data_IF_349943119496
#
_entry.id   IF_349943119496
#
_cell.length_a   1.000
_cell.length_b   1.000
_cell.length_c   1.000
_cell.angle_alpha   90.00
_cell.angle_beta   90.00
_cell.angle_gamma   90.00
#
_symmetry.space_group_name_H-M   'P 1'
#
loop_
_entity.id
_entity.type
_entity.pdbx_description
1 polymer ?
#
# COMPACT_ATOMS: atom_id res chain seq x y z
N UNK A 1 21.85 8.53 19.26
CA UNK A 1 20.92 7.58 18.95
C UNK A 1 20.05 7.10 17.74
N UNK A 2 20.91 5.90 17.25
CA UNK A 2 20.91 5.47 15.68
C UNK A 2 18.96 5.64 15.02
N UNK A 3 18.64 6.40 14.53
CA UNK A 3 17.46 6.27 14.23
C UNK A 3 16.87 5.39 13.53
N UNK A 4 15.70 4.33 14.71
CA UNK A 4 14.90 3.29 14.80
C UNK A 4 13.75 3.60 13.31
N UNK A 5 14.41 3.76 12.23
CA UNK A 5 13.50 4.16 10.86
C UNK A 5 12.98 2.97 10.00
N UNK A 6 11.84 3.06 10.19
CA UNK A 6 10.53 1.84 9.40
C UNK A 6 10.23 1.73 8.08
N UNK A 7 10.97 1.24 7.02
CA UNK A 7 10.92 1.50 5.85
C UNK A 7 9.50 1.17 4.90
N UNK A 8 8.67 2.03 5.12
CA UNK A 8 6.95 1.65 4.79
C UNK A 8 7.15 1.50 2.63
N UNK A 9 6.84 0.55 2.79
CA UNK A 9 6.98 -0.26 1.28
C UNK A 9 5.85 0.57 0.32
N UNK A 10 6.18 1.21 -0.70
CA UNK A 10 5.16 1.29 -1.81
C UNK A 10 5.30 0.53 -2.98
N UNK A 11 6.09 -0.28 -3.04
CA UNK A 11 5.89 -1.33 -4.53
C UNK A 11 5.47 -2.65 -3.86
N UNK A 12 4.85 -4.16 -5.09
CA UNK A 12 4.37 -4.74 -4.66
C UNK A 12 2.95 -4.87 -3.58
N UNK A 13 2.54 -3.94 -3.17
CA UNK A 13 1.50 -4.43 -2.25
C UNK A 13 0.26 -3.27 -2.79
N UNK A 14 0.19 -4.14 -4.07
CA UNK A 14 -0.96 -3.46 -5.09
C UNK A 14 -0.86 -2.00 -5.84
N UNK A 15 -2.05 -1.24 -5.15
CA UNK A 15 -2.14 0.15 -6.19
C UNK A 15 -1.40 1.02 -4.83
N UNK A 16 -0.62 1.79 -6.09
CA UNK A 16 0.06 3.52 -4.64
C UNK A 16 -0.85 4.10 -4.90
N UNK A 17 -0.71 4.40 -4.05
CA UNK A 17 -1.01 6.35 -3.44
C UNK A 17 -0.11 7.14 -3.13
N UNK A 18 -0.24 8.09 -4.35
CA UNK A 18 0.83 9.42 -4.27
C UNK A 18 -0.04 10.59 -3.35
N UNK A 19 0.27 10.44 -2.17
CA UNK A 19 -0.08 11.50 -1.35
C UNK A 19 0.85 12.88 -1.35
N UNK A 20 -0.12 14.12 -1.86
CA UNK A 20 1.27 15.42 -2.50
C UNK A 20 1.39 15.98 -1.11
N UNK A 21 2.78 16.54 -1.43
CA UNK A 21 4.04 17.04 -0.35
C UNK A 21 3.98 18.31 -0.48
N UNK A 22 3.25 19.09 0.25
CA UNK A 22 2.88 20.57 0.10
C UNK A 22 3.74 21.62 0.38
N UNK A 23 4.34 22.26 0.22
CA UNK A 23 5.16 23.24 0.04
C UNK A 23 6.43 22.75 -0.33
N UNK A 24 6.85 22.05 -1.05
CA UNK A 24 7.62 20.78 -1.63
C UNK A 24 8.91 22.00 -1.86
N UNK A 25 10.23 21.73 -1.04
CA UNK A 25 11.52 22.08 -1.83
C UNK A 25 12.54 21.27 -1.95
N UNK A 26 13.09 20.89 -2.96
CA UNK A 26 13.56 19.78 -3.66
C UNK A 26 14.38 20.00 -4.91
N UNK A 27 15.76 19.36 -5.03
CA UNK A 27 16.77 19.41 -6.06
C UNK A 27 16.53 18.07 -6.77
N UNK A 28 15.70 16.92 -6.33
CA UNK A 28 16.02 15.22 -6.24
C UNK A 28 14.79 15.68 -7.31
N UNK A 29 15.29 14.86 -8.52
CA UNK A 29 14.45 14.60 -9.80
C UNK A 29 14.15 12.97 -10.37
N UNK A 30 14.64 11.96 -8.69
CA UNK A 30 14.29 10.64 -9.28
C UNK A 30 13.72 10.49 -7.47
N UNK A 31 13.24 9.04 -7.41
CA UNK A 31 12.38 8.44 -6.57
C UNK A 31 13.70 8.85 -5.18
N UNK A 32 13.38 8.89 -4.35
CA UNK A 32 14.22 9.42 -3.20
C UNK A 32 13.65 8.89 -1.36
N UNK A 33 14.11 8.42 -0.65
CA UNK A 33 13.79 8.24 0.89
C UNK A 33 13.59 9.65 1.63
N UNK A 34 12.69 9.69 2.14
CA UNK A 34 12.39 10.75 3.11
C UNK A 34 12.05 9.81 4.50
N UNK A 35 12.10 10.70 5.20
CA UNK A 35 11.25 10.40 6.88
C UNK A 35 10.01 11.52 7.26
N UNK A 36 9.45 11.06 8.36
CA UNK A 36 8.37 11.83 8.11
C UNK A 36 8.42 11.67 9.87
N UNK A 37 7.88 13.08 10.37
CA UNK A 37 7.60 13.31 11.47
C UNK A 37 6.21 13.98 11.93
N UNK A 38 5.59 13.90 12.61
CA UNK A 38 4.47 14.49 13.71
C UNK A 38 4.50 15.92 13.15
N UNK A 39 3.35 16.51 13.31
CA UNK A 39 2.89 18.25 13.04
C UNK A 39 2.30 18.77 14.36
N UNK A 40 2.48 20.20 14.49
CA UNK A 40 1.28 20.43 15.77
C UNK A 40 0.06 20.60 15.08
N UNK A 41 -0.36 20.68 13.51
CA UNK A 41 -1.51 20.95 13.08
C UNK A 41 -2.45 19.50 12.85
N UNK A 42 -1.71 18.46 13.10
CA UNK A 42 -2.20 17.33 13.09
C UNK A 42 -1.74 16.76 11.94
N UNK A 43 -0.71 17.45 10.76
CA UNK A 43 -0.37 16.94 9.27
C UNK A 43 1.38 15.79 9.77
N UNK A 44 1.86 15.64 9.01
CA UNK A 44 3.02 15.11 9.00
C UNK A 44 4.14 15.91 8.59
N UNK A 45 5.46 16.57 8.61
CA UNK A 45 6.31 17.25 8.25
C UNK A 45 7.40 15.98 7.41
N UNK A 46 7.44 16.53 6.13
CA UNK A 46 8.08 15.30 5.27
C UNK A 46 9.76 16.26 4.97
N UNK A 47 10.90 15.04 5.32
CA UNK A 47 12.64 15.61 5.60
C UNK A 47 13.20 14.56 5.22
N UNK A 48 14.19 15.24 4.74
CA UNK A 48 15.30 14.67 4.04
C UNK A 48 16.45 14.67 5.58
N UNK A 49 17.70 15.49 4.93
CA UNK A 49 18.31 15.77 6.54
C UNK A 49 17.62 17.76 7.15
N UNK A 50 16.39 18.02 6.20
CA UNK A 50 16.28 19.13 6.69
C UNK A 50 14.30 18.72 6.03
N UNK A 51 13.60 19.99 6.83
CA UNK A 51 12.26 19.50 6.27
C UNK A 51 12.14 20.21 4.92
N UNK A 52 11.46 19.23 3.79
CA UNK A 52 11.13 19.98 2.39
C UNK A 52 9.92 20.08 2.30
N UNK A 53 8.85 20.21 3.10
CA UNK A 53 7.69 20.03 2.55
C UNK A 53 6.13 19.31 3.70
N UNK A 54 5.21 18.77 3.55
CA UNK A 54 4.04 18.45 4.65
C UNK A 54 3.19 17.60 3.77
N UNK A 55 2.65 16.93 4.12
CA UNK A 55 1.16 16.12 4.51
C UNK A 55 -0.01 16.82 5.01
N UNK A 56 -1.21 16.53 4.64
CA UNK A 56 -2.33 17.22 5.61
C UNK A 56 -2.56 16.25 6.30
N UNK A 57 -3.34 16.60 7.81
CA UNK A 57 -3.96 16.51 8.72
C UNK A 57 -4.79 14.94 7.72
N UNK A 58 -5.66 15.84 7.12
CA UNK A 58 -6.11 14.60 6.33
C UNK A 58 -6.07 13.79 5.26
N UNK A 59 -5.14 13.66 4.99
CA UNK A 59 -4.23 12.58 4.02
C UNK A 59 -3.87 12.20 5.64
N UNK A 60 -3.03 12.38 6.19
CA UNK A 60 -2.44 11.90 7.48
C UNK A 60 -3.79 11.08 7.96
N UNK A 61 -5.02 11.14 8.47
CA UNK A 61 -5.88 10.75 8.78
C UNK A 61 -6.40 9.01 8.43
N UNK A 62 -6.00 8.75 6.63
CA UNK A 62 -6.53 7.78 6.35
C UNK A 62 -4.98 6.84 6.27
N UNK A 63 -4.25 6.88 7.18
CA UNK A 63 -2.90 5.97 7.28
C UNK A 63 -2.65 5.80 8.82
N UNK A 64 -3.51 5.63 9.43
CA UNK A 64 -3.25 4.96 11.20
C UNK A 64 -2.29 4.55 11.54
N UNK A 65 -1.59 3.13 10.76
CA UNK A 65 -0.64 3.09 10.25
C UNK A 65 0.63 3.54 10.87
N UNK A 66 0.95 4.91 9.89
CA UNK A 66 1.85 5.65 10.68
C UNK A 66 1.74 6.28 12.38
N UNK A 67 0.81 6.14 12.36
CA UNK A 67 0.82 6.73 14.02
C UNK A 67 1.08 5.54 15.06
N UNK A 68 0.86 4.58 14.82
CA UNK A 68 1.74 3.16 15.28
C UNK A 68 3.03 3.14 15.15
N UNK A 69 3.58 3.71 14.74
CA UNK A 69 5.04 3.49 14.31
C UNK A 69 5.65 4.62 15.13
N UNK A 70 5.00 6.17 14.85
CA UNK A 70 5.49 7.03 15.80
C UNK A 70 4.94 6.03 17.50
N UNK A 71 4.08 5.86 17.61
CA UNK A 71 3.90 4.88 19.13
C UNK A 71 4.94 4.28 19.70
N UNK A 72 5.13 3.29 18.41
CA UNK A 72 6.79 2.84 18.73
C UNK A 72 7.95 2.93 18.91
N UNK A 73 7.91 4.56 18.79
CA UNK A 73 9.01 5.31 19.21
C UNK A 73 9.92 4.86 17.61
N UNK A 74 9.37 4.34 16.56
CA UNK A 74 10.20 4.48 14.52
C UNK A 74 9.61 5.76 14.48
N UNK A 75 11.02 6.14 13.57
CA UNK A 75 10.57 7.13 12.34
C UNK A 75 9.77 6.46 11.09
N UNK A 76 8.96 6.84 10.50
CA UNK A 76 9.01 5.87 9.34
C UNK A 76 8.93 7.24 7.73
N UNK A 77 10.21 5.96 7.65
CA UNK A 77 10.65 6.39 5.87
C UNK A 77 9.74 5.87 5.30
N UNK A 78 9.81 7.17 3.98
CA UNK A 78 8.81 6.43 2.72
C UNK A 78 9.39 6.90 1.75
N UNK A 79 9.04 6.33 0.02
CA UNK A 79 9.66 7.01 -1.24
C UNK A 79 8.74 8.32 -1.20
N UNK A 80 9.58 9.43 -1.74
CA UNK A 80 8.91 10.57 -2.33
C UNK A 80 9.42 10.46 -4.03
N UNK A 81 8.74 10.98 -4.72
CA UNK A 81 9.04 11.12 -6.06
C UNK A 81 8.40 12.20 -6.98
N UNK A 82 9.33 12.37 -7.44
CA UNK A 82 8.23 14.15 -8.53
C UNK A 82 7.20 13.59 -9.79
N UNK A 83 6.15 13.98 -9.90
CA UNK A 83 5.01 14.00 -10.60
C UNK A 83 5.74 14.25 -12.33
N UNK A 84 4.46 14.08 -13.12
CA UNK A 84 4.91 14.38 -14.38
C UNK A 84 4.20 15.46 -14.59
N UNK A 85 3.39 16.52 -13.98
CA UNK A 85 2.92 17.95 -13.53
C UNK A 85 4.48 18.51 -12.73
N UNK A 86 5.22 17.48 -12.82
CA UNK A 86 6.19 18.72 -11.71
C UNK A 86 6.03 18.65 -9.84
N UNK A 87 4.83 18.60 -9.35
CA UNK A 87 4.11 18.52 -8.22
C UNK A 87 5.55 16.94 -7.57
N UNK A 88 5.90 17.01 -6.14
CA UNK A 88 6.25 16.27 -5.62
C UNK A 88 4.83 15.37 -4.54
N UNK A 89 5.13 13.95 -4.68
CA UNK A 89 4.06 13.04 -3.96
C UNK A 89 4.92 12.13 -3.10
N UNK A 90 4.21 12.04 -2.12
CA UNK A 90 4.96 10.74 -1.21
C UNK A 90 4.14 9.60 -1.49
N UNK A 91 4.91 8.26 -1.90
CA UNK A 91 4.31 6.97 -2.27
C UNK A 91 4.47 6.20 -1.23
N UNK A 92 2.89 5.95 -0.80
CA UNK A 92 2.16 5.02 -0.20
C UNK A 92 1.87 3.21 -0.12
N UNK A 93 2.31 2.88 0.19
CA UNK A 93 0.91 1.55 -0.13
C UNK A 93 -0.76 2.10 0.17
N UNK A 94 -1.66 1.28 -0.08
CA UNK A 94 -3.23 1.52 0.01
C UNK A 94 -2.90 1.80 1.61
N UNK A 95 -3.91 2.58 2.49
CA UNK A 95 -4.45 2.17 3.79
C UNK A 95 -4.76 1.10 3.97
N UNK A 96 -3.98 0.30 5.04
CA UNK A 96 -3.93 -0.86 5.59
C UNK A 96 -2.85 -1.71 5.35
N UNK A 97 -2.11 -1.50 4.00
CA UNK A 97 -1.00 -2.17 4.20
C UNK A 97 0.51 -1.50 4.47
N UNK A 98 0.40 -0.20 4.94
CA UNK A 98 1.74 0.34 5.71
C UNK A 98 2.58 -0.66 6.67
N UNK A 99 1.84 -1.58 7.09
CA UNK A 99 2.49 -2.68 7.90
C UNK A 99 2.22 -3.96 7.89
N UNK A 100 2.73 -4.87 8.06
CA UNK A 100 2.39 -6.22 7.91
C UNK A 100 1.94 -6.45 9.16
N UNK A 101 0.49 -7.47 8.90
CA UNK A 101 -1.02 -7.99 9.31
C UNK A 101 -0.04 -9.14 10.35
N UNK A 102 1.12 -9.70 10.09
CA UNK A 102 1.31 -10.70 10.99
C UNK A 102 2.85 -10.19 11.56
N UNK A 103 2.83 -10.57 12.94
CA UNK A 103 4.04 -9.70 13.29
C UNK A 103 5.53 -10.65 13.39
N UNK A 104 6.48 -10.37 12.55
CA UNK A 104 7.63 -11.09 12.92
C UNK A 104 7.97 -12.36 13.67
N UNK A 105 8.44 -13.03 13.49
CA UNK A 105 9.24 -14.39 14.50
C UNK A 105 10.52 -13.44 15.69
N UNK A 106 9.66 -14.29 16.57
CA UNK A 106 10.90 -13.71 17.95
C UNK A 106 12.15 -14.19 17.26
N UNK A 107 13.03 -12.93 17.62
CA UNK A 107 14.89 -13.24 17.46
C UNK A 107 15.31 -12.75 16.04
N UNK A 108 16.26 -12.65 15.92
CA UNK A 108 17.11 -12.04 15.26
C UNK A 108 16.86 -12.73 13.51
N UNK A 109 16.32 -11.72 12.78
CA UNK A 109 15.88 -12.21 11.39
C UNK A 109 16.58 -10.73 10.07
N UNK A 110 16.87 -11.52 9.03
CA UNK A 110 17.47 -10.56 8.11
C UNK A 110 15.94 -10.26 7.02
N UNK A 111 15.85 -9.13 6.50
CA UNK A 111 15.00 -8.51 5.84
C UNK A 111 15.37 -8.68 4.72
N UNK A 112 14.82 -9.51 3.33
CA UNK A 112 15.14 -9.24 1.98
C UNK A 112 13.88 -8.14 1.68
N UNK A 113 14.88 -6.90 0.61
CA UNK A 113 14.09 -6.01 -0.26
C UNK A 113 13.17 -6.67 -1.34
N UNK A 114 13.27 -5.40 -2.26
CA UNK A 114 11.79 -5.75 -3.57
C UNK A 114 12.65 -6.37 -4.49
N UNK A 115 12.24 -7.27 -4.77
CA UNK A 115 12.36 -7.96 -6.45
C UNK A 115 11.30 -7.83 -7.37
N UNK A 116 11.23 -8.16 -8.59
CA UNK A 116 10.14 -9.25 -9.28
C UNK A 116 9.53 -10.07 -8.33
N UNK A 117 7.57 -10.02 -8.27
CA UNK A 117 7.17 -11.07 -7.58
C UNK A 117 7.39 -12.69 -8.01
N UNK A 118 7.72 -13.99 -7.10
CA UNK A 118 7.27 -14.81 -7.21
C UNK A 118 5.73 -15.33 -6.55
N UNK A 119 4.93 -15.62 -7.78
CA UNK A 119 3.90 -15.56 -7.18
C UNK A 119 3.54 -17.50 -6.99
N UNK A 120 3.10 -17.39 -5.40
CA UNK A 120 2.40 -18.72 -5.18
C UNK A 120 0.87 -18.86 -5.51
N UNK A 121 0.42 -19.82 -6.62
CA UNK A 121 -1.22 -19.60 -6.66
C UNK A 121 -1.96 -20.36 -6.14
N UNK A 122 -1.52 -21.45 -5.32
CA UNK A 122 -2.11 -23.18 -5.18
C UNK A 122 -1.97 -22.67 -3.26
N UNK A 123 -2.29 -21.60 -3.12
CA UNK A 123 -2.31 -21.80 -1.63
C UNK A 123 -3.18 -22.74 -0.71
N UNK A 124 -2.87 -23.29 0.21
CA UNK A 124 -3.45 -23.82 1.09
C UNK A 124 -4.80 -23.31 1.65
N UNK A 125 -5.74 -24.12 1.69
CA UNK A 125 -7.48 -23.54 1.94
C UNK A 125 -7.66 -23.50 3.19
N UNK A 126 -6.76 -24.18 4.63
CA UNK A 126 -6.86 -23.48 5.62
C UNK A 126 -5.23 -22.81 5.98
N UNK A 127 -5.09 -22.08 5.02
CA UNK A 127 -4.11 -20.78 5.77
C UNK A 127 -5.01 -19.83 6.12
N UNK A 128 -4.15 -19.33 7.43
CA UNK A 128 -4.75 -18.32 8.38
C UNK A 128 -4.79 -16.71 7.40
N UNK A 129 -5.33 -16.82 6.19
CA UNK A 129 -5.49 -15.60 5.81
C UNK A 129 -6.78 -15.46 5.14
N UNK A 130 -7.41 -14.56 5.40
CA UNK A 130 -8.94 -14.56 4.86
C UNK A 130 -8.97 -14.61 3.32
N UNK A 131 -9.70 -15.03 2.38
CA UNK A 131 -9.45 -15.48 1.04
C UNK A 131 -9.89 -14.75 -0.03
N UNK A 132 -10.50 -13.16 0.55
CA UNK A 132 -10.83 -12.52 -0.43
C UNK A 132 -10.13 -11.22 0.26
N UNK A 133 -9.24 -11.20 1.36
CA UNK A 133 -8.67 -9.93 1.43
C UNK A 133 -7.07 -9.56 0.95
N UNK A 134 -6.92 -8.26 0.99
CA UNK A 134 -5.94 -7.93 0.38
C UNK A 134 -4.77 -7.24 1.93
N UNK A 135 -3.95 -7.97 1.69
CA UNK A 135 -3.21 -8.28 3.26
C UNK A 135 -1.29 -8.34 2.65
N UNK A 136 -0.39 -6.84 3.07
CA UNK A 136 0.63 -7.23 3.35
C UNK A 136 0.79 -8.01 4.68
N UNK A 137 1.58 -9.18 3.78
CA UNK A 137 2.09 -10.22 5.41
C UNK A 137 3.72 -10.32 5.08
N UNK A 138 4.60 -10.76 6.38
CA UNK A 138 5.58 -11.76 6.22
C UNK A 138 5.94 -12.79 6.30
N UNK A 139 6.82 -13.33 4.91
CA UNK A 139 6.97 -14.47 4.97
C UNK A 139 8.40 -15.09 5.26
N UNK A 140 8.23 -16.27 6.48
CA UNK A 140 9.53 -16.70 6.31
C UNK A 140 10.28 -17.46 5.80
N UNK A 141 11.36 -17.22 5.20
CA UNK A 141 12.40 -18.03 4.14
C UNK A 141 13.45 -19.04 4.74
N UNK A 142 13.54 -20.14 4.12
CA UNK A 142 14.32 -21.06 4.63
C UNK A 142 14.67 -21.98 3.49
N UNK A 143 16.33 -22.69 3.73
CA UNK A 143 16.44 -23.43 2.57
C UNK A 143 16.00 -24.64 2.69
N UNK A 144 15.60 -25.63 1.37
CA UNK A 144 14.90 -26.23 1.57
C UNK A 144 15.36 -27.86 2.03
N UNK A 145 14.81 -28.30 2.56
CA UNK A 145 15.44 -29.70 3.14
C UNK A 145 14.77 -31.01 2.24
N UNK A 146 13.79 -30.45 1.66
CA UNK A 146 13.47 -31.86 0.70
C UNK A 146 13.85 -31.68 -0.96
N UNK A 147 15.25 -30.60 -1.15
CA UNK A 147 15.18 -30.53 -2.79
C UNK A 147 16.23 -29.41 -2.66
N UNK A 148 16.68 -28.71 -3.80
CA UNK A 148 17.15 -27.35 -4.15
C UNK A 148 15.83 -26.48 -3.82
N UNK A 149 16.66 -24.84 -3.81
CA UNK A 149 15.61 -23.82 -3.51
C UNK A 149 15.08 -23.50 -2.15
N UNK A 150 14.26 -22.95 -1.94
CA UNK A 150 13.84 -22.27 -0.88
C UNK A 150 12.38 -22.69 -0.64
N UNK A 151 12.52 -23.19 0.70
CA UNK A 151 11.01 -23.13 0.95
C UNK A 151 9.97 -21.42 2.10
N UNK A 152 8.90 -21.20 1.33
CA UNK A 152 8.35 -20.15 2.25
C UNK A 152 7.44 -20.47 3.30
N UNK A 153 7.68 -20.02 3.86
CA UNK A 153 6.21 -20.50 5.07
C UNK A 153 5.57 -19.18 5.75
N UNK A 154 4.10 -19.49 5.97
CA UNK A 154 3.27 -18.02 6.65
C UNK A 154 3.22 -18.70 7.87
N UNK A 155 3.56 -17.77 9.42
CA UNK A 155 3.45 -18.99 10.67
C UNK A 155 4.15 -20.08 10.02
N UNK A 156 3.46 -21.09 10.94
CA UNK A 156 3.94 -22.55 10.93
C UNK A 156 3.70 -23.47 9.52
N UNK A 157 3.06 -22.80 8.57
CA UNK A 157 2.60 -23.16 7.46
C UNK A 157 3.23 -23.12 6.01
N UNK A 158 3.69 -24.27 5.31
CA UNK A 158 4.25 -24.40 4.36
C UNK A 158 3.55 -23.71 3.50
N UNK A 159 3.93 -22.51 2.55
CA UNK A 159 2.89 -22.13 1.27
C UNK A 159 3.31 -22.35 0.23
N UNK A 160 5.20 -22.49 0.01
CA UNK A 160 5.19 -23.28 -1.51
C UNK A 160 6.97 -23.07 -1.58
N UNK A 161 7.39 -23.40 -2.64
CA UNK A 161 9.13 -23.70 -2.93
C UNK A 161 9.45 -22.29 -4.08
N UNK A 162 10.51 -21.37 -3.77
CA UNK A 162 11.11 -20.63 -4.65
C UNK A 162 11.72 -20.85 -4.84
N UNK A 163 12.37 -20.76 -6.22
CA UNK A 163 13.63 -20.75 -6.85
C UNK A 163 14.60 -20.02 -7.37
N UNK A 164 15.74 -19.89 -7.00
CA UNK A 164 16.66 -18.93 -7.60
C UNK A 164 16.76 -17.59 -6.38
N UNK A 165 16.06 -18.03 -5.37
CA UNK A 165 16.11 -17.30 -3.69
C UNK A 165 17.30 -16.91 -3.14
N UNK A 166 18.31 -16.52 -2.63
CA UNK A 166 19.45 -16.48 -1.95
C UNK A 166 18.77 -15.90 -0.32
N UNK A 167 19.29 -17.11 0.47
CA UNK A 167 18.80 -16.67 1.85
C UNK A 167 20.00 -17.13 2.80
N UNK A 168 19.89 -16.73 3.67
CA UNK A 168 20.78 -16.91 4.52
C UNK A 168 20.83 -18.41 5.32
N UNK A 169 21.85 -18.99 5.16
CA UNK A 169 22.17 -20.11 5.63
C UNK A 169 21.89 -21.09 6.94
N UNK A 170 21.76 -19.85 7.59
CA UNK A 170 21.58 -19.87 9.16
C UNK A 170 21.41 -18.52 9.43
N UNK A 171 20.24 -18.84 11.04
CA UNK A 171 18.98 -17.50 10.92
C UNK A 171 17.52 -17.62 10.18
N UNK A 172 16.96 -16.41 10.52
CA UNK A 172 15.81 -16.39 10.15
C UNK A 172 15.84 -15.53 9.33
N UNK A 173 15.47 -15.64 7.79
CA UNK A 173 15.33 -15.04 6.68
C UNK A 173 14.06 -14.37 6.43
N UNK A 174 13.52 -13.42 6.27
CA UNK A 174 12.04 -12.50 6.25
C UNK A 174 12.11 -11.87 4.58
N UNK A 175 10.62 -11.90 4.21
CA UNK A 175 10.42 -11.32 2.91
C UNK A 175 8.93 -10.97 3.37
N UNK A 176 8.64 -9.37 2.69
CA UNK A 176 7.73 -9.21 2.22
C UNK A 176 6.53 -9.74 1.39
N UNK A 177 5.36 -9.93 1.25
CA UNK A 177 4.72 -10.49 0.62
C UNK A 177 3.21 -9.75 0.78
N UNK A 178 2.31 -10.01 -0.47
CA UNK A 178 0.97 -9.54 -0.90
C UNK A 178 0.08 -10.68 -1.34
N UNK A 179 -0.18 -10.86 -0.36
CA UNK A 179 -1.76 -11.48 -0.48
C UNK A 179 -3.24 -10.71 -1.36
N UNK A 180 -3.43 -11.16 -2.36
CA UNK A 180 -4.88 -10.52 -3.17
C UNK A 180 -5.61 -11.92 -3.99
N UNK A 181 -6.94 -11.74 -3.18
CA UNK A 181 -7.58 -12.33 -4.67
C UNK A 181 -7.72 -12.30 -5.73
N UNK A 182 -7.53 -13.21 -6.70
CA UNK A 182 -7.69 -13.13 -8.22
C UNK A 182 -9.24 -13.75 -8.98
N UNK A 183 -8.90 -13.74 -10.07
CA UNK A 183 -10.54 -14.62 -10.78
C UNK A 183 -9.92 -16.13 -10.70
N UNK A 184 -8.89 -16.71 -10.43
CA UNK A 184 -8.43 -18.03 -10.56
C UNK A 184 -7.99 -18.38 -8.95
N UNK A 185 -8.36 -17.57 -8.23
CA UNK A 185 -8.17 -17.80 -6.85
C UNK A 185 -7.28 -17.04 -5.79
N UNK A 186 -6.43 -17.59 -5.45
CA UNK A 186 -5.66 -16.54 -4.41
C UNK A 186 -3.97 -16.12 -5.09
N UNK A 187 -4.14 -15.35 -4.32
CA UNK A 187 -2.07 -15.59 -5.19
C UNK A 187 -1.08 -14.96 -3.46
N UNK A 188 -0.03 -15.27 -3.90
CA UNK A 188 0.51 -14.67 -2.42
C UNK A 188 1.97 -14.40 -3.25
N UNK A 189 2.17 -13.28 -3.43
CA UNK A 189 3.27 -12.48 -4.41
C UNK A 189 4.24 -11.84 -3.38
N UNK A 190 5.87 -13.29 -3.52
CA UNK A 190 6.89 -12.70 -2.31
C UNK A 190 7.69 -11.95 -3.04
N UNK A 191 8.51 -11.11 -2.58
CA UNK A 191 9.31 -10.39 -2.90
C UNK A 191 10.44 -10.44 -2.30
N UNK A 192 11.36 -10.99 -3.15
CA UNK A 192 12.87 -11.26 -2.09
C UNK A 192 14.13 -11.26 -2.80
N UNK A 193 14.66 -10.02 -2.50
CA UNK A 193 15.66 -8.74 -3.63
C UNK A 193 16.97 -9.19 -2.85
N UNK A 194 17.85 -8.77 -2.79
CA UNK A 194 19.07 -8.03 -2.04
C UNK A 194 18.45 -8.14 -0.23
N UNK A 195 19.64 -8.65 0.81
CA UNK A 195 19.17 -8.14 1.98
C UNK A 195 18.58 -6.50 2.36
N UNK A 196 18.32 -6.02 2.95
CA UNK A 196 17.54 -5.24 3.43
C UNK A 196 19.31 -4.22 3.72
N UNK A 197 19.49 -3.40 4.54
CA UNK A 197 20.46 -2.95 5.52
C UNK A 197 19.66 -3.44 6.89
N UNK A 198 20.16 -2.98 7.98
CA UNK A 198 19.56 -3.36 9.01
C UNK A 198 18.55 -2.32 9.47
N UNK A 199 17.16 -3.28 9.29
CA UNK A 199 15.78 -2.51 9.21
C UNK A 199 15.39 -3.16 11.14
N UNK A 200 15.06 -2.30 11.65
CA UNK A 200 14.34 -2.74 13.11
C UNK A 200 12.80 -2.71 12.75
N UNK A 201 12.58 -3.57 12.29
CA UNK A 201 11.01 -3.83 12.15
C UNK A 201 10.83 -4.88 13.45
N UNK A 202 11.73 -5.34 14.23
CA UNK A 202 11.82 -6.26 15.19
C UNK A 202 11.07 -5.54 16.42
N UNK A 203 11.18 -4.12 16.30
CA UNK A 203 11.31 -3.31 17.17
C UNK A 203 9.32 -2.47 17.30
N UNK A 204 8.87 -3.32 16.21
CA UNK A 204 7.27 -3.13 16.00
C UNK A 204 6.81 -4.14 16.55
N UNK A 205 7.31 -5.12 16.35
CA UNK A 205 6.62 -6.43 17.60
C UNK A 205 7.09 -6.48 18.61
N UNK A 206 7.47 -5.78 19.61
CA UNK A 206 7.66 -4.93 20.69
C UNK A 206 6.51 -3.97 21.40
N UNK A 207 6.24 -3.52 20.10
CA UNK A 207 5.27 -2.17 20.35
C UNK A 207 4.18 -1.82 20.23
N UNK A 208 3.56 -3.29 19.08
CA UNK A 208 2.43 -3.37 18.97
C UNK A 208 1.71 -3.89 20.47
N UNK A 209 1.29 -3.87 20.73
CA UNK A 209 0.37 -4.83 21.90
C UNK A 209 -0.19 -5.67 21.01
N UNK A 210 -0.03 -7.24 21.76
CA UNK A 210 -0.43 -8.32 21.36
C UNK A 210 -2.24 -8.22 21.48
N UNK A 211 -2.80 -7.51 20.54
CA UNK A 211 -4.50 -7.41 20.21
C UNK A 211 -4.39 -8.86 19.15
N UNK A 212 -5.49 -9.73 20.18
CA UNK A 212 -6.06 -10.98 18.86
C UNK A 212 -6.40 -10.36 17.46
N UNK A 213 -6.48 -8.91 17.32
CA UNK A 213 -7.02 -8.51 15.76
C UNK A 213 -6.30 -8.47 14.74
N UNK A 214 -5.53 -10.02 14.62
CA UNK A 214 -5.25 -9.73 12.90
C UNK A 214 -6.37 -9.93 12.14
N UNK A 215 -7.55 -8.96 12.69
CA UNK A 215 -9.04 -8.83 11.51
C UNK A 215 -9.33 -7.68 11.62
N UNK A 216 -9.26 -6.28 11.91
CA UNK A 216 -9.20 -4.61 11.48
C UNK A 216 -8.16 -4.81 10.78
N UNK A 217 -8.14 -5.15 9.17
CA UNK A 217 -7.30 -4.61 7.76
C UNK A 217 -7.73 -3.16 7.83
N UNK A 218 -7.85 -2.03 8.75
CA UNK A 218 -8.38 -0.34 8.05
C UNK A 218 -8.26 -0.90 6.73
N UNK A 219 -9.83 -1.51 6.43
CA UNK A 219 -10.36 -0.81 4.92
C UNK A 219 -11.02 0.39 5.54
N UNK A 220 -10.56 1.59 5.42
CA UNK A 220 -11.35 2.70 5.61
C UNK A 220 -11.80 3.09 3.60
N UNK A 221 -13.28 3.09 3.84
CA UNK A 221 -13.72 2.87 2.73
C UNK A 221 -13.73 4.59 1.02
N UNK A 222 -12.92 5.22 1.60
CA UNK A 222 -12.54 6.21 1.37
C UNK A 222 -11.71 6.27 -0.12
N UNK A 223 -11.85 5.40 -0.86
CA UNK A 223 -11.45 5.21 -2.14
C UNK A 223 -11.92 6.37 -3.03
N UNK A 224 -10.97 7.62 -3.31
CA UNK A 224 -11.22 8.35 -4.36
C UNK A 224 -10.59 7.35 -5.50
N UNK A 225 -10.99 6.58 -6.24
CA UNK A 225 -10.22 6.49 -7.68
C UNK A 225 -9.97 7.78 -8.34
N UNK A 226 -8.91 7.48 -8.76
CA UNK A 226 -8.74 8.52 -10.31
C UNK A 226 -9.08 7.87 -11.69
N UNK A 227 -9.92 7.64 -11.84
CA UNK A 227 -10.09 6.31 -12.75
C UNK A 227 -9.42 6.95 -14.08
N UNK A 228 -8.62 6.15 -15.08
CA UNK A 228 -7.54 6.65 -15.87
C UNK A 228 -8.55 6.39 -17.01
N UNK A 229 -10.13 6.62 -16.93
CA UNK A 229 -11.04 7.29 -18.25
C UNK A 229 -11.57 8.40 -17.57
N UNK A 230 -11.09 9.16 -18.06
CA UNK A 230 -11.56 10.84 -18.22
C UNK A 230 -11.43 10.72 -19.91
N UNK A 231 -12.27 10.12 -20.31
CA UNK A 231 -12.87 10.43 -21.23
C UNK A 231 -13.16 12.00 -21.62
N UNK A 232 -12.81 12.54 -22.16
CA UNK A 232 -12.71 13.87 -22.81
C UNK A 232 -14.26 14.59 -22.22
N UNK A 233 -14.00 16.08 -22.24
CA UNK A 233 -15.49 16.58 -21.30
C UNK A 233 -16.53 16.20 -22.82
N UNK A 234 -17.87 15.65 -23.00
CA UNK A 234 -18.86 15.88 -23.52
C UNK A 234 -19.81 16.69 -22.98
N UNK A 235 -19.51 18.00 -23.35
CA UNK A 235 -19.78 18.85 -23.65
C UNK A 235 -21.45 18.82 -23.07
N UNK A 236 -21.74 19.20 -22.21
CA UNK A 236 -23.25 19.36 -21.62
C UNK A 236 -24.27 20.14 -22.80
N UNK A 237 -24.40 19.62 -23.73
CA UNK A 237 -25.80 20.02 -24.82
C UNK A 237 -27.00 19.71 -24.13
N UNK A 238 -27.15 21.17 -23.35
CA UNK A 238 -29.01 21.54 -23.38
C UNK A 238 -29.79 20.62 -24.37
N UNK A 239 -30.61 19.83 -22.95
CA UNK A 239 -32.31 19.56 -23.30
C UNK A 239 -33.69 20.43 -22.92
N UNK A 240 -33.53 21.99 -23.12
CA UNK A 240 -34.47 22.85 -23.00
C UNK A 240 -35.21 22.69 -24.61
N UNK A 241 -34.48 22.51 -25.88
CA UNK A 241 -35.43 22.93 -27.32
C UNK A 241 -36.35 21.14 -27.28
N UNK A 242 -36.03 20.11 -27.06
CA UNK A 242 -36.73 19.20 -27.24
C UNK A 242 -37.94 18.76 -26.00
N UNK A 243 -38.03 19.95 -25.15
CA UNK A 243 -39.17 19.78 -24.38
C UNK A 243 -40.46 20.75 -24.98
N UNK A 244 -39.28 22.34 -25.16
CA UNK A 244 -40.51 23.31 -25.96
C UNK A 244 -41.24 22.52 -27.11
N UNK A 245 -40.07 21.88 -28.18
CA UNK A 245 -40.82 21.67 -29.33
C UNK A 245 -42.56 20.74 -29.36
N UNK A 246 -42.13 19.53 -28.18
CA UNK A 246 -42.99 19.15 -27.86
C UNK A 246 -44.08 19.63 -26.94
N UNK A 247 -44.36 20.48 -26.27
CA UNK A 247 -45.22 21.29 -25.82
C UNK A 247 -45.79 22.48 -27.16
N UNK A 248 -45.33 22.61 -27.98
CA UNK A 248 -45.92 23.49 -28.96
C UNK A 248 -46.34 22.61 -29.78
N UNK A 249 -45.42 21.34 -29.97
CA UNK A 249 -46.59 20.38 -31.14
C UNK A 249 -48.11 19.82 -30.44
N UNK A 250 -48.04 19.66 -28.99
CA UNK A 250 -48.79 19.31 -28.11
C UNK A 250 -50.49 20.33 -28.17
N UNK A 251 -49.85 21.92 -28.02
CA UNK A 251 -50.64 22.62 -28.31
C UNK A 251 -51.36 23.18 -29.80
N UNK A 252 -50.81 22.75 -30.62
CA UNK A 252 -51.43 22.81 -31.86
C UNK A 252 -52.22 21.84 -32.21
N UNK A 253 -52.08 20.46 -31.51
CA UNK A 253 -52.45 19.46 -32.10
C UNK A 253 -53.98 19.88 -31.30
N UNK A 254 -54.15 20.48 -29.98
CA UNK A 254 -55.60 20.71 -29.01
C UNK A 254 -56.18 21.07 -29.75
N UNK A 255 -55.68 22.66 -30.63
CA UNK A 255 -56.19 23.54 -31.18
C UNK A 255 -56.82 23.32 -32.13
N UNK A 256 -56.35 22.42 -33.24
CA UNK A 256 -56.88 21.57 -34.51
C UNK A 256 -58.16 21.02 -34.49
N UNK A 257 -58.26 20.65 -32.93
CA UNK A 257 -59.66 19.31 -32.46
C UNK A 257 -60.56 19.99 -32.53
N UNK A 258 -60.32 21.48 -31.46
CA UNK A 258 -61.70 22.89 -31.12
C UNK A 258 -62.01 23.50 -32.07
N UNK A 259 -61.62 23.74 -33.31
CA UNK A 259 -62.12 24.76 -34.13
C UNK A 259 -62.42 23.64 -35.10
#
# INVERSE_FOLDING_TARGET
>A
MPSSTYLVPHRGLGAVQALPIYGAQTKENQEFTVTLAPRQDGGLEVRTDSPIGHITSADRAEYPEIDLLFRAGLTPAATAARQPDGSLSLLLPRPGLCLPANNPPAGPWTMLGYAPPINITDLPADLDIPAQARMHVLVTLSPSTTGSGVDAYLGPQWVGRLEGVDVAKQGTTLAHAYHAPRSTGRVLSIYAGAPLPDSKEASLADATPTSPAATETFETTSFRAVNVDDSAPRRQQWWPTLIALLVITALITVLIFIL
#
